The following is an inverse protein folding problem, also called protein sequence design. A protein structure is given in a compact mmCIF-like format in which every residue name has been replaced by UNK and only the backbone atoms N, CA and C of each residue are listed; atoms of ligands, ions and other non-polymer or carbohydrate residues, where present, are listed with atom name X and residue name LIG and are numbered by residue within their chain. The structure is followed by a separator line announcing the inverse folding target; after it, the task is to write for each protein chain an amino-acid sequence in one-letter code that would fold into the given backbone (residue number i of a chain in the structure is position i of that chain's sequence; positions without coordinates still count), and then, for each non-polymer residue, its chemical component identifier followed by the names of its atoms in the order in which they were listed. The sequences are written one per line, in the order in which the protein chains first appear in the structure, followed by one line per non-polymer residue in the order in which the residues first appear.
data_IF_836460786281
#
_entry.id   IF_836460786281
#
_cell.length_a   1.000
_cell.length_b   1.000
_cell.length_c   1.000
_cell.angle_alpha   90.00
_cell.angle_beta   90.00
_cell.angle_gamma   90.00
#
_symmetry.space_group_name_H-M   'P 1'
#
loop_
_entity.id
_entity.type
_entity.pdbx_description
1 polymer ?
#
# COMPACT_ATOMS: atom_id res chain seq x y z
N UNK A 1 17.28 -5.48 -16.14
CA UNK A 1 17.44 -5.60 -14.07
C UNK A 1 16.15 -5.10 -14.34
N UNK A 2 14.82 -6.18 -13.89
CA UNK A 2 13.67 -5.75 -13.15
C UNK A 2 13.54 -4.76 -12.00
N UNK A 3 13.46 -3.50 -12.17
CA UNK A 3 13.56 -3.05 -10.85
C UNK A 3 12.45 -3.55 -10.22
N UNK A 4 12.66 -3.78 -8.90
CA UNK A 4 12.30 -4.06 -7.96
C UNK A 4 10.83 -3.39 -7.53
N UNK A 5 9.24 -2.97 -8.38
CA UNK A 5 8.82 -1.79 -7.91
C UNK A 5 8.37 -2.18 -6.50
N UNK A 6 8.16 -0.63 -5.65
CA UNK A 6 7.39 -1.11 -4.60
C UNK A 6 6.56 -0.03 -4.82
N UNK A 7 5.60 -0.39 -3.95
CA UNK A 7 4.16 0.89 -4.16
C UNK A 7 4.21 1.65 -2.69
N UNK A 8 3.53 2.91 -2.92
CA UNK A 8 3.23 3.36 -1.73
C UNK A 8 1.58 3.67 -1.54
N UNK A 9 0.79 3.45 -0.44
CA UNK A 9 -0.79 3.70 -0.08
C UNK A 9 -0.68 4.93 0.49
N UNK A 10 -1.26 5.63 0.54
CA UNK A 10 -1.41 6.72 1.88
C UNK A 10 -3.17 6.81 1.74
N UNK A 11 -3.69 6.70 3.55
CA UNK A 11 -4.71 6.79 3.49
C UNK A 11 -5.29 7.64 4.62
N UNK A 12 -6.66 7.86 4.93
CA UNK A 12 -7.03 8.81 5.90
C UNK A 12 -8.21 7.70 6.84
N UNK A 13 -8.83 8.19 7.58
CA UNK A 13 -9.91 7.42 8.29
C UNK A 13 -11.06 8.53 8.48
N UNK A 14 -11.88 8.83 7.86
CA UNK A 14 -12.94 9.79 8.02
C UNK A 14 -14.33 9.44 9.18
N UNK A 15 -14.28 9.52 10.08
CA UNK A 15 -15.71 9.77 10.62
C UNK A 15 -16.98 10.19 10.19
N UNK A 16 -17.80 8.95 10.32
CA UNK A 16 -18.83 9.34 10.04
C UNK A 16 -20.00 9.15 11.14
N UNK A 17 -19.91 10.15 12.04
CA UNK A 17 -20.77 9.82 13.26
C UNK A 17 -20.12 9.48 14.62
N UNK A 18 -20.90 9.05 15.90
CA UNK A 18 -20.46 8.68 16.90
C UNK A 18 -19.91 6.83 16.28
N UNK A 19 -20.45 6.19 15.85
CA UNK A 19 -19.80 4.78 15.89
C UNK A 19 -19.16 4.21 14.47
N UNK A 20 -18.94 5.21 13.46
CA UNK A 20 -18.90 4.44 11.74
C UNK A 20 -17.80 5.77 11.46
N UNK A 21 -16.80 4.74 11.23
CA UNK A 21 -15.39 4.79 10.30
C UNK A 21 -15.54 4.44 8.83
N UNK A 22 -14.68 5.38 8.24
CA UNK A 22 -14.56 4.82 6.81
C UNK A 22 -13.01 4.82 6.57
N UNK A 23 -12.60 3.98 5.73
CA UNK A 23 -10.89 4.30 5.50
C UNK A 23 -11.31 4.87 4.01
N UNK A 24 -10.06 5.60 3.65
CA UNK A 24 -10.18 6.35 2.31
C UNK A 24 -8.91 6.41 1.82
N UNK A 25 -8.70 5.70 0.46
CA UNK A 25 -6.87 5.98 -0.33
C UNK A 25 -7.37 7.45 -0.44
N UNK A 26 -6.01 8.14 -0.01
CA UNK A 26 -5.99 9.38 -1.08
C UNK A 26 -5.12 9.60 -2.01
N UNK A 27 -3.95 8.79 -1.53
CA UNK A 27 -2.86 8.28 -3.30
C UNK A 27 -2.44 6.50 -3.11
N UNK A 28 -1.94 6.20 -4.18
CA UNK A 28 -1.78 4.83 -4.53
C UNK A 28 -0.56 5.34 -5.86
N UNK A 29 0.68 4.58 -5.81
CA UNK A 29 1.79 5.37 -6.33
C UNK A 29 3.25 4.35 -6.01
N UNK A 30 3.94 4.68 -6.98
CA UNK A 30 5.55 3.77 -7.21
C UNK A 30 6.38 5.10 -7.66
N UNK A 31 7.59 4.96 -7.55
CA UNK A 31 8.55 5.88 -7.92
C UNK A 31 8.32 6.02 -9.64
N UNK A 32 7.54 5.39 -10.38
CA UNK A 32 7.31 5.96 -11.77
C UNK A 32 6.22 6.48 -11.83
N UNK A 33 5.43 6.63 -11.09
CA UNK A 33 3.92 7.53 -10.86
C UNK A 33 2.89 6.74 -10.20
N UNK A 34 1.54 7.25 -10.60
CA UNK A 34 0.60 6.86 -9.98
C UNK A 34 -0.30 5.37 -9.81
N UNK A 35 -0.41 4.48 -9.62
CA UNK A 35 -0.97 3.11 -10.23
C UNK A 35 -2.37 3.78 -11.08
N UNK A 36 -1.76 2.72 -12.52
CA UNK A 36 -2.84 2.89 -13.39
C UNK A 36 -4.52 2.47 -12.83
N UNK A 37 -5.14 4.06 -12.94
CA UNK A 37 -6.75 3.78 -13.10
C UNK A 37 -7.71 2.72 -12.79
N UNK A 38 -7.30 1.91 -14.34
CA UNK A 38 -7.86 0.72 -14.84
C UNK A 38 -7.60 -0.43 -13.63
N UNK A 39 -6.23 -0.16 -13.40
CA UNK A 39 -6.03 -1.27 -12.77
C UNK A 39 -6.97 -1.16 -11.32
N UNK A 40 -6.71 0.06 -10.66
CA UNK A 40 -7.79 -0.05 -9.85
C UNK A 40 -8.90 -0.23 -9.52
N UNK A 41 -9.42 -0.09 -10.89
CA UNK A 41 -10.82 0.65 -10.55
C UNK A 41 -11.62 -1.28 -11.16
N UNK A 42 -10.58 -1.82 -11.90
CA UNK A 42 -11.10 -3.55 -11.69
C UNK A 42 -10.86 -4.22 -10.66
N UNK A 43 -10.07 -4.03 -9.79
CA UNK A 43 -9.78 -4.23 -8.63
C UNK A 43 -10.51 -4.36 -7.71
N UNK A 44 -11.28 -2.94 -7.73
CA UNK A 44 -12.06 -2.15 -6.76
C UNK A 44 -13.64 -2.66 -6.37
N UNK A 45 -13.38 -2.79 -8.09
CA UNK A 45 -15.29 -3.29 -8.33
C UNK A 45 -15.95 -4.84 -7.59
N UNK A 46 -15.00 -5.62 -6.93
CA UNK A 46 -15.56 -6.95 -6.25
C UNK A 46 -15.65 -6.44 -4.78
N UNK A 47 -15.16 -5.29 -4.42
CA UNK A 47 -15.51 -4.43 -2.77
C UNK A 47 -16.80 -3.79 -2.68
N UNK A 48 -17.69 -4.83 -2.00
CA UNK A 48 -18.97 -4.70 -1.33
C UNK A 48 -19.52 -3.22 -1.23
N UNK A 49 -18.37 -2.36 -0.74
CA UNK A 49 -18.50 -1.07 -0.26
C UNK A 49 -17.82 -0.17 -1.75
N UNK A 50 -18.07 -0.63 -2.61
CA UNK A 50 -17.65 0.51 -3.98
C UNK A 50 -18.42 1.78 -3.95
N UNK A 51 -17.85 2.77 -4.26
CA UNK A 51 -17.57 4.16 -4.78
C UNK A 51 -17.45 4.71 -5.73
N UNK A 52 -17.67 4.73 -7.07
CA UNK A 52 -17.65 5.40 -8.01
C UNK A 52 -16.35 6.37 -7.64
N UNK A 53 -16.43 7.47 -7.17
CA UNK A 53 -15.82 8.23 -6.54
C UNK A 53 -14.63 8.37 -5.48
N UNK A 54 -14.82 7.73 -4.84
CA UNK A 54 -13.85 7.28 -3.60
C UNK A 54 -13.20 6.13 -3.65
N UNK A 55 -12.22 5.79 -3.14
CA UNK A 55 -12.06 4.21 -2.69
C UNK A 55 -12.29 4.35 -1.40
N UNK A 56 -13.26 3.94 -0.37
CA UNK A 56 -13.32 3.76 0.52
C UNK A 56 -13.48 2.79 0.96
N UNK A 57 -13.33 2.09 1.89
CA UNK A 57 -13.16 0.57 2.40
C UNK A 57 -13.60 0.82 4.23
N UNK A 58 -14.00 -0.67 4.19
CA UNK A 58 -15.02 -0.29 6.14
C UNK A 58 -13.43 -0.73 7.10
N UNK A 59 -12.80 -1.31 6.68
CA UNK A 59 -11.48 -1.73 7.94
C UNK A 59 -10.42 -0.98 7.38
N UNK A 60 -9.18 -1.28 7.89
CA UNK A 60 -7.44 -1.55 7.27
C UNK A 60 -7.67 -2.52 6.72
N UNK A 61 -7.81 -3.99 7.38
CA UNK A 61 -8.17 -5.10 7.17
C UNK A 61 -8.33 -5.69 5.04
N UNK A 62 -9.41 -4.68 5.07
CA UNK A 62 -10.06 -4.52 3.39
C UNK A 62 -8.83 -3.95 2.82
N UNK A 63 -8.88 -2.58 3.12
CA UNK A 63 -7.48 -1.84 2.41
C UNK A 63 -6.35 -2.64 2.30
N UNK A 64 -6.06 -3.43 3.27
CA UNK A 64 -4.78 -3.96 2.96
C UNK A 64 -4.98 -5.06 2.15
N UNK A 65 -5.88 -6.03 2.05
CA UNK A 65 -6.32 -7.48 1.16
C UNK A 65 -6.20 -5.98 -0.32
N UNK A 66 -6.95 -4.97 -0.74
CA UNK A 66 -6.73 -4.70 -1.92
C UNK A 66 -5.78 -4.52 -2.39
N UNK A 67 -4.86 -3.81 -1.19
CA UNK A 67 -3.41 -3.21 -1.69
C UNK A 67 -2.34 -4.06 -2.26
N UNK A 68 -2.87 -5.39 -1.40
CA UNK A 68 -1.91 -7.19 -1.62
C UNK A 68 -2.45 -7.21 -3.25
N UNK A 69 -3.94 -7.24 -3.62
CA UNK A 69 -4.54 -7.11 -5.07
C UNK A 69 -3.91 -6.55 -5.79
N UNK A 70 -3.18 -5.43 -5.71
CA UNK A 70 -2.67 -4.00 -6.89
C UNK A 70 -1.28 -4.53 -6.33
N UNK A 71 -0.43 -4.97 -5.64
CA UNK A 71 0.64 -5.36 -5.88
C UNK A 71 1.03 -6.76 -6.42
N UNK A 72 -0.12 -7.76 -6.18
CA UNK A 72 0.18 -8.88 -7.44
C UNK A 72 0.23 -8.49 -8.55
N UNK A 73 -1.04 -7.82 -8.49
CA UNK A 73 -1.76 -7.63 -10.54
C UNK A 73 0.09 -6.44 -10.98
N UNK A 74 0.14 -5.72 -10.25
CA UNK A 74 1.65 -4.67 -10.45
C UNK A 74 2.43 -5.60 -10.96
N UNK A 75 3.31 -6.48 -10.27
CA UNK A 75 3.76 -7.22 -10.29
C UNK A 75 5.11 -6.62 -9.13
N UNK A 76 4.66 -5.92 -8.61
CA UNK A 76 5.48 -5.05 -7.39
C UNK A 76 5.51 -6.39 -6.18
N UNK A 77 7.21 -6.03 -5.65
CA UNK A 77 7.61 -6.56 -4.56
C UNK A 77 6.72 -6.18 -3.43
N UNK A 78 6.13 -5.42 -2.93
CA UNK A 78 5.71 -4.93 -1.63
C UNK A 78 4.66 -3.55 -1.66
N UNK A 79 3.94 -3.40 -0.97
CA UNK A 79 3.27 -2.10 -0.95
C UNK A 79 3.48 -1.47 0.83
N UNK A 80 3.62 -0.31 0.50
CA UNK A 80 4.00 0.44 1.90
C UNK A 80 2.59 1.07 2.29
N UNK A 81 2.03 1.02 3.31
CA UNK A 81 0.83 0.86 3.67
C UNK A 81 0.51 2.48 4.39
N UNK A 82 0.30 3.63 4.33
CA UNK A 82 0.93 4.67 5.78
C UNK A 82 -0.61 5.48 6.27
N UNK A 83 -0.64 6.27 7.35
CA UNK A 83 -2.00 7.14 7.38
C UNK A 83 -0.94 7.87 7.18
N UNK A 84 -2.21 9.08 7.04
CA UNK A 84 -2.03 10.86 6.92
C UNK A 84 -1.64 11.53 7.94
N UNK A 85 -1.89 10.74 9.13
CA UNK A 85 -1.39 11.30 10.51
C UNK A 85 -0.33 10.59 10.52
N UNK A 86 0.16 9.57 10.26
CA UNK A 86 1.68 8.98 10.57
C UNK A 86 2.44 9.53 9.49
N UNK A 87 2.27 10.03 8.14
CA UNK A 87 2.47 10.87 7.50
C UNK A 87 3.03 12.39 7.74
N UNK A 88 1.72 13.20 8.44
CA UNK A 88 2.64 14.38 8.96
C UNK A 88 3.54 14.38 10.26
N UNK A 89 3.14 13.18 11.02
CA UNK A 89 4.58 12.97 12.02
C UNK A 89 5.81 12.99 11.34
N UNK A 90 5.94 11.95 10.52
CA UNK A 90 7.04 11.31 9.63
C UNK A 90 7.66 12.77 8.57
N UNK A 91 6.80 13.81 8.27
CA UNK A 91 7.26 14.65 7.46
C UNK A 91 7.59 15.70 8.46
N UNK A 92 7.32 16.33 9.42
CA UNK A 92 7.79 16.99 10.47
C UNK A 92 9.01 16.83 11.20
N UNK A 93 9.77 15.04 11.03
CA UNK A 93 10.56 14.78 11.49
C UNK A 93 11.72 14.61 10.30
N UNK A 94 11.01 14.98 9.07
CA UNK A 94 12.13 14.91 7.97
C UNK A 94 13.34 16.20 7.74
N UNK A 95 14.69 16.03 7.46
CA UNK A 95 15.38 17.33 7.75
C UNK A 95 16.07 17.25 6.06
N UNK A 96 15.74 16.21 5.80
CA UNK A 96 16.36 15.84 3.60
C UNK A 96 15.48 15.70 3.01
N UNK A 97 15.76 15.74 1.67
CA UNK A 97 14.77 15.12 0.70
C UNK A 97 15.26 13.19 0.75
N UNK A 98 16.50 12.80 1.39
CA UNK A 98 16.53 11.61 1.57
C UNK A 98 15.64 11.14 2.48
N UNK A 99 15.54 11.38 3.91
CA UNK A 99 14.27 11.60 4.72
C UNK A 99 13.05 10.69 4.33
N UNK A 100 12.63 12.34 3.21
CA UNK A 100 11.53 12.45 2.66
C UNK A 100 11.31 11.26 2.04
N UNK A 101 12.13 11.10 1.25
CA UNK A 101 11.89 9.47 -0.08
C UNK A 101 11.76 8.30 0.76
N UNK A 102 12.16 7.74 2.23
CA UNK A 102 12.07 6.58 2.98
C UNK A 102 11.04 6.97 3.91
N UNK A 103 10.40 7.81 3.97
CA UNK A 103 9.13 7.97 4.82
C UNK A 103 8.19 6.89 4.48
N UNK A 104 7.77 6.25 3.59
CA UNK A 104 6.62 5.66 3.57
C UNK A 104 7.58 3.93 3.85
N UNK A 105 8.60 4.00 3.70
CA UNK A 105 9.55 2.83 4.24
C UNK A 105 9.75 2.34 5.69
N UNK A 106 9.70 3.81 6.20
CA UNK A 106 9.62 4.05 7.54
C UNK A 106 8.78 3.79 8.40
N UNK A 107 7.66 4.49 8.17
CA UNK A 107 6.51 4.22 8.74
C UNK A 107 5.42 3.96 8.40
N UNK A 108 5.35 3.46 7.10
CA UNK A 108 4.56 2.58 6.66
C UNK A 108 4.28 1.15 7.33
N UNK A 109 2.97 0.39 7.16
CA UNK A 109 2.75 -1.01 7.17
C UNK A 109 3.21 -1.66 5.82
N UNK A 110 4.55 -2.37 5.87
CA UNK A 110 5.00 -3.24 4.79
C UNK A 110 4.04 -4.78 4.40
N UNK A 111 3.15 -4.72 3.12
CA UNK A 111 2.67 -6.03 2.70
C UNK A 111 3.74 -6.65 1.91
N UNK A 112 4.34 -7.73 1.96
CA UNK A 112 5.32 -8.32 0.94
C UNK A 112 4.21 -9.10 0.28
N UNK A 113 4.54 -9.18 -1.17
CA UNK A 113 3.83 -10.12 -2.61
C UNK A 113 4.65 -11.29 -2.01
N UNK A 114 3.79 -12.32 -1.85
CA UNK A 114 4.44 -13.80 -1.80
C UNK A 114 4.86 -14.42 -3.30
N UNK A 115 4.11 -13.81 -4.30
CA UNK A 115 4.46 -14.24 -5.84
C UNK A 115 5.95 -13.89 -6.13
N UNK A 116 6.59 -12.79 -5.03
CA UNK A 116 7.76 -12.46 -5.58
C UNK A 116 8.57 -12.58 -4.51
N UNK A 117 8.00 -12.88 -3.14
CA UNK A 117 8.81 -13.25 -2.06
C UNK A 117 9.30 -14.82 -2.05
N UNK A 118 8.44 -16.14 -2.99
CA UNK A 118 9.09 -17.10 -3.33
C UNK A 118 10.56 -17.29 -4.01
N UNK A 119 10.79 -16.43 -4.70
CA UNK A 119 12.29 -16.21 -5.51
C UNK A 119 13.53 -16.07 -4.58
N UNK A 120 13.17 -15.60 -3.50
CA UNK A 120 14.46 -15.39 -2.64
C UNK A 120 14.79 -16.90 -1.56
N UNK A 121 13.54 -17.55 -1.16
CA UNK A 121 13.47 -18.89 -0.56
C UNK A 121 13.95 -20.16 -0.78
N UNK A 122 14.53 -20.02 -2.44
CA UNK A 122 15.63 -21.35 -2.70
C UNK A 122 17.06 -21.62 -2.27
N UNK A 123 17.64 -20.46 -1.48
CA UNK A 123 19.01 -20.60 -0.87
C UNK A 123 18.87 -20.64 0.94
N UNK A 124 17.88 -20.54 1.43
CA UNK A 124 17.51 -21.20 2.73
C UNK A 124 17.06 -22.59 2.78
N UNK A 125 17.15 -23.65 1.90
CA UNK A 125 16.55 -25.01 2.44
C UNK A 125 17.81 -25.84 2.17
N UNK A 126 18.94 -25.44 2.28
CA UNK A 126 20.59 -26.40 1.75
C UNK A 126 21.07 -26.26 3.36
N UNK A 127 20.43 -25.71 4.60
CA UNK A 127 21.27 -25.52 5.76
C UNK A 127 20.59 -26.57 6.69
N UNK A 128 19.54 -27.43 6.02
CA UNK A 128 18.94 -27.96 7.26
C UNK A 128 18.63 -29.25 6.89
N UNK A 129 19.21 -30.03 5.47
CA UNK A 129 19.35 -31.41 5.51
C UNK A 129 20.57 -32.12 6.16
#
# INVERSE_FOLDING_TARGET
MRKNLSLNLLYRILNEGEDSSLVEIINFFSEEGPVSSKVISDLYQPFRFHNEQNLWFKTLEDLGQFALEVCQETHAAEVFILSNVDYNIGLDTCNDARSFRELFRRYGNVIENPDQSRKKSNLFNKFFN
#
